data_IF_739395132548
#
_entry.id   IF_739395132548
#
_cell.length_a   1.000
_cell.length_b   1.000
_cell.length_c   1.000
_cell.angle_alpha   90.00
_cell.angle_beta   90.00
_cell.angle_gamma   90.00
#
_symmetry.space_group_name_H-M   'P 1'
#
loop_
_entity.id
_entity.type
_entity.pdbx_description
1 polymer ?
#
# COMPACT_ATOMS: atom_id res chain seq x y z
N UNK A 1 36.57 -34.30 1.93
CA UNK A 1 35.60 -34.46 1.84
C UNK A 1 34.47 -34.93 2.65
N UNK A 2 33.58 -34.17 3.34
CA UNK A 2 32.79 -35.09 4.57
C UNK A 2 31.82 -35.70 4.03
N UNK A 3 31.75 -36.93 4.06
CA UNK A 3 30.60 -37.79 3.77
C UNK A 3 29.08 -37.70 4.89
N UNK A 4 29.26 -36.84 5.78
CA UNK A 4 28.21 -36.86 6.91
C UNK A 4 26.90 -35.72 6.25
N UNK A 5 27.21 -34.59 5.25
CA UNK A 5 26.84 -33.62 4.67
C UNK A 5 25.24 -34.29 3.99
N UNK A 6 24.15 -34.31 4.81
CA UNK A 6 23.13 -34.54 4.21
C UNK A 6 22.88 -33.84 3.03
N UNK A 7 22.28 -33.97 2.15
CA UNK A 7 21.94 -33.65 1.15
C UNK A 7 20.81 -32.43 1.15
N UNK A 8 21.43 -30.98 0.95
CA UNK A 8 20.64 -29.84 1.09
C UNK A 8 19.39 -30.07 0.36
N UNK A 9 18.37 -29.85 1.10
CA UNK A 9 17.08 -29.66 0.91
C UNK A 9 16.71 -28.37 -0.05
N UNK A 10 15.87 -28.12 -1.02
CA UNK A 10 15.50 -26.61 -1.69
C UNK A 10 15.83 -25.67 -0.72
N UNK A 11 14.56 -26.31 0.36
CA UNK A 11 14.27 -25.22 1.73
C UNK A 11 15.59 -24.65 2.45
N UNK A 12 16.54 -25.74 2.75
CA UNK A 12 17.51 -25.54 3.61
C UNK A 12 18.93 -24.35 2.62
N UNK A 13 18.99 -24.94 0.97
CA UNK A 13 19.88 -24.13 0.38
C UNK A 13 18.91 -22.80 0.21
N UNK A 14 17.38 -22.63 0.12
CA UNK A 14 16.91 -21.46 -0.15
C UNK A 14 17.32 -20.39 1.35
N UNK A 15 17.31 -21.36 2.26
CA UNK A 15 17.56 -20.43 3.98
C UNK A 15 19.07 -19.88 4.17
N UNK A 16 20.32 -20.78 3.32
CA UNK A 16 21.78 -20.50 3.37
C UNK A 16 21.82 -19.50 2.51
N UNK A 17 20.64 -18.76 1.06
CA UNK A 17 20.93 -18.49 0.75
C UNK A 17 20.74 -16.95 1.01
N UNK A 18 19.89 -16.98 1.91
CA UNK A 18 19.03 -15.61 2.24
C UNK A 18 19.95 -15.36 3.70
N UNK A 19 20.42 -16.16 4.19
CA UNK A 19 21.39 -15.39 5.04
C UNK A 19 22.88 -15.18 4.11
N UNK A 20 23.45 -15.53 3.46
CA UNK A 20 24.18 -15.24 2.41
C UNK A 20 24.24 -13.81 2.72
N UNK A 21 22.81 -13.44 1.69
CA UNK A 21 22.58 -12.88 0.92
C UNK A 21 22.90 -11.47 2.13
N UNK A 22 22.01 -11.36 3.12
CA UNK A 22 22.13 -11.12 4.50
C UNK A 22 23.39 -10.33 4.93
N UNK A 23 24.58 -11.17 5.49
CA UNK A 23 25.94 -10.60 5.58
C UNK A 23 26.41 -9.86 4.32
N UNK A 24 26.79 -10.41 3.07
CA UNK A 24 26.44 -9.73 2.13
C UNK A 24 26.03 -8.10 2.03
N UNK A 25 24.65 -8.22 2.18
CA UNK A 25 24.32 -6.69 2.55
C UNK A 25 24.50 -5.81 3.55
N UNK A 26 25.05 -6.76 4.40
CA UNK A 26 25.70 -5.86 5.81
C UNK A 26 27.33 -5.70 5.57
N UNK A 27 27.46 -6.06 4.56
CA UNK A 27 29.49 -6.11 4.36
C UNK A 27 29.06 -4.45 3.12
N UNK A 28 28.11 -4.60 2.76
CA UNK A 28 28.35 -3.49 1.34
C UNK A 28 27.84 -2.09 2.48
N UNK A 29 27.13 -2.21 3.32
CA UNK A 29 26.36 -0.81 4.17
C UNK A 29 27.64 -0.66 4.84
N UNK A 30 28.29 -1.49 5.55
CA UNK A 30 29.53 -0.74 6.34
C UNK A 30 30.64 -0.30 5.40
N UNK A 31 30.99 -0.80 4.40
CA UNK A 31 31.83 -0.60 3.55
C UNK A 31 31.22 1.10 2.74
N UNK A 32 30.07 1.20 2.05
CA UNK A 32 29.35 2.86 2.05
C UNK A 32 29.59 3.16 3.40
N UNK A 33 29.35 3.45 4.71
CA UNK A 33 29.56 4.16 5.70
C UNK A 33 30.65 4.45 5.96
N UNK A 34 32.08 3.94 5.31
CA UNK A 34 33.55 3.81 5.57
C UNK A 34 33.44 4.42 3.91
N UNK A 35 33.32 4.61 3.54
CA UNK A 35 33.56 5.42 1.99
C UNK A 35 32.89 6.79 2.06
N UNK A 36 31.86 7.32 2.57
CA UNK A 36 31.14 8.36 3.10
C UNK A 36 31.93 8.75 4.06
N UNK A 37 32.95 8.50 4.87
CA UNK A 37 33.70 8.79 6.03
C UNK A 37 34.94 9.63 4.93
N UNK A 38 35.28 8.45 4.39
CA UNK A 38 36.74 9.35 3.50
C UNK A 38 36.66 10.46 2.38
N UNK A 39 34.92 10.37 2.34
CA UNK A 39 34.57 11.56 1.56
C UNK A 39 34.68 12.61 2.12
N UNK A 40 33.61 13.05 3.35
CA UNK A 40 33.56 13.79 4.17
C UNK A 40 35.75 14.69 4.87
N UNK A 41 36.09 13.19 4.75
CA UNK A 41 37.87 13.50 4.74
C UNK A 41 38.50 14.15 3.42
N UNK A 42 38.02 13.75 2.64
CA UNK A 42 39.06 14.18 1.30
C UNK A 42 38.34 15.69 1.16
N UNK A 43 36.74 16.35 1.05
CA UNK A 43 36.35 17.22 1.31
C UNK A 43 36.76 18.37 2.06
N UNK A 44 36.83 17.98 3.09
CA UNK A 44 37.83 18.80 4.31
C UNK A 44 39.23 19.31 3.68
N UNK A 45 40.18 17.80 3.05
CA UNK A 45 41.17 18.36 2.58
C UNK A 45 41.40 19.00 0.90
N UNK A 46 40.09 18.81 0.59
CA UNK A 46 40.40 19.80 -0.76
C UNK A 46 40.33 21.15 -0.26
N UNK A 47 39.14 21.64 0.74
CA UNK A 47 39.26 23.11 1.16
C UNK A 47 40.32 23.33 1.44
N UNK A 48 40.89 22.45 2.29
CA UNK A 48 42.46 23.13 2.60
C UNK A 48 43.58 23.47 1.92
N UNK A 49 43.60 22.69 0.82
CA UNK A 49 44.61 22.71 -0.15
C UNK A 49 43.77 23.68 -1.26
N UNK A 50 43.07 24.07 -1.20
CA UNK A 50 42.08 25.39 -2.16
C UNK A 50 42.67 26.55 -1.35
N UNK A 51 42.31 26.34 0.18
CA UNK A 51 43.06 27.39 0.26
C UNK A 51 44.61 27.68 0.42
N UNK A 52 45.28 27.13 0.44
CA UNK A 52 46.63 27.37 0.16
C UNK A 52 46.94 27.56 -1.23
N UNK A 53 45.85 27.90 -2.09
CA UNK A 53 46.53 27.82 -3.78
C UNK A 53 47.21 26.78 -4.64
N UNK A 54 46.89 25.99 -4.23
CA UNK A 54 47.93 24.61 -5.04
C UNK A 54 46.85 24.14 -5.98
N UNK A 55 46.87 24.61 -7.33
CA UNK A 55 45.62 24.64 -7.70
C UNK A 55 45.71 22.79 -8.92
N UNK A 56 46.75 22.29 -8.52
CA UNK A 56 47.24 21.12 -9.22
C UNK A 56 46.64 20.43 -8.58
N UNK A 57 47.57 19.94 -7.24
CA UNK A 57 46.42 19.00 -5.65
C UNK A 57 45.13 19.10 -5.81
N UNK A 58 44.93 20.40 -5.62
CA UNK A 58 43.03 20.54 -5.78
C UNK A 58 42.34 20.00 -6.63
N UNK A 59 42.54 19.77 -8.11
CA UNK A 59 42.26 19.45 -9.33
C UNK A 59 42.38 17.82 -9.03
N UNK A 60 43.67 17.40 -8.52
CA UNK A 60 43.33 15.60 -8.54
C UNK A 60 42.53 15.08 -7.31
N UNK A 61 42.55 16.01 -6.09
CA UNK A 61 41.50 15.82 -5.12
C UNK A 61 40.55 15.46 -5.27
N UNK A 62 40.03 16.92 -6.14
CA UNK A 62 38.74 16.70 -6.65
C UNK A 62 38.08 15.72 -7.89
N UNK A 63 39.13 15.34 -8.77
CA UNK A 63 38.74 13.96 -9.50
C UNK A 63 38.46 12.85 -8.59
N UNK A 64 39.62 12.56 -7.67
CA UNK A 64 39.53 11.83 -7.01
C UNK A 64 37.92 11.36 -5.60
N UNK A 65 37.48 12.86 -5.46
CA UNK A 65 36.02 12.66 -4.96
C UNK A 65 34.71 12.04 -5.93
N UNK A 66 35.15 12.74 -7.23
CA UNK A 66 34.18 11.97 -8.02
C UNK A 66 34.38 10.66 -7.88
N UNK A 67 35.56 9.98 -8.52
CA UNK A 67 35.70 8.66 -8.43
C UNK A 67 35.08 7.72 -6.93
N UNK A 68 35.19 8.28 -5.75
CA UNK A 68 34.67 7.73 -4.89
C UNK A 68 33.30 7.83 -4.59
N UNK A 69 32.86 8.90 -4.78
CA UNK A 69 30.89 9.22 -5.45
C UNK A 69 30.57 8.04 -6.22
N UNK A 70 31.19 7.72 -7.15
CA UNK A 70 30.87 7.20 -8.41
C UNK A 70 30.89 5.06 -7.95
N UNK A 71 31.91 5.02 -6.76
CA UNK A 71 32.26 4.09 -5.96
C UNK A 71 30.65 3.78 -5.27
N UNK A 72 30.45 4.73 -4.08
CA UNK A 72 29.20 5.00 -3.98
C UNK A 72 27.84 4.32 -4.19
N UNK A 73 27.76 5.43 -5.51
CA UNK A 73 26.41 5.17 -6.42
C UNK A 73 26.41 3.65 -6.70
N UNK A 74 27.93 2.66 -7.20
CA UNK A 74 27.97 1.58 -7.40
C UNK A 74 27.06 0.75 -6.36
N UNK A 75 28.07 0.93 -5.37
CA UNK A 75 28.05 0.02 -4.24
C UNK A 75 26.44 0.11 -3.57
N UNK A 76 25.83 1.04 -3.51
CA UNK A 76 24.21 1.70 -3.21
C UNK A 76 22.99 0.87 -4.47
N UNK A 77 23.67 0.71 -5.59
CA UNK A 77 22.82 -0.13 -6.80
C UNK A 77 23.29 -1.38 -6.56
N UNK A 78 24.37 -1.94 -6.24
CA UNK A 78 24.99 -3.41 -5.79
C UNK A 78 23.68 -3.90 -4.65
N UNK A 79 23.29 -3.02 -3.40
CA UNK A 79 22.35 -3.20 -2.27
C UNK A 79 21.12 -3.11 -2.82
N UNK A 80 20.73 -2.57 -3.79
CA UNK A 80 19.04 -2.62 -4.16
C UNK A 80 19.06 -3.59 -4.74
N UNK A 81 20.28 -4.24 -6.02
CA UNK A 81 20.40 -5.31 -6.87
C UNK A 81 19.93 -6.52 -5.62
N UNK A 82 20.96 -6.48 -4.10
CA UNK A 82 20.95 -7.31 -3.49
C UNK A 82 19.71 -7.80 -2.50
N UNK A 83 18.56 -6.76 -2.77
CA UNK A 83 17.44 -6.33 -2.04
C UNK A 83 16.44 -7.42 -2.89
N UNK A 84 16.72 -6.96 -4.08
CA UNK A 84 15.49 -7.70 -5.58
C UNK A 84 15.61 -9.06 -5.32
N UNK A 85 16.57 -8.91 -5.31
CA UNK A 85 17.15 -10.83 -4.97
C UNK A 85 16.54 -11.55 -4.15
N UNK A 86 16.82 -10.99 -3.03
CA UNK A 86 16.26 -11.36 -1.59
C UNK A 86 14.82 -11.60 -1.52
N UNK A 87 13.99 -10.31 -1.95
CA UNK A 87 12.64 -10.26 -2.34
C UNK A 87 12.40 -11.41 -2.93
N UNK A 88 12.98 -11.85 -4.64
CA UNK A 88 12.39 -12.76 -5.37
C UNK A 88 12.88 -14.28 -4.80
N UNK A 89 13.79 -14.14 -3.90
CA UNK A 89 13.97 -15.82 -3.17
C UNK A 89 12.93 -16.38 -2.11
N UNK A 90 12.38 -14.97 -1.33
CA UNK A 90 11.48 -14.98 -0.54
C UNK A 90 10.56 -15.37 -1.20
N UNK A 91 10.05 -14.82 -2.49
CA UNK A 91 8.69 -15.33 -3.22
C UNK A 91 8.68 -16.73 -3.55
N UNK A 92 9.85 -17.12 -4.22
CA UNK A 92 10.14 -18.87 -4.49
C UNK A 92 10.33 -19.14 -3.19
N UNK A 93 10.38 -18.90 -1.90
CA UNK A 93 10.25 -19.91 -0.85
C UNK A 93 8.73 -19.84 -0.67
N UNK A 94 8.03 -18.93 -0.44
CA UNK A 94 6.69 -19.07 -0.42
C UNK A 94 5.80 -20.05 -1.81
N UNK A 95 6.43 -19.85 -2.57
CA UNK A 95 6.20 -20.62 -4.08
C UNK A 95 6.16 -22.05 -3.62
N UNK A 96 7.68 -22.23 -3.28
CA UNK A 96 7.70 -23.56 -2.86
C UNK A 96 6.78 -24.11 -1.54
N UNK A 97 6.37 -23.67 -1.07
CA UNK A 97 5.75 -23.58 -0.01
C UNK A 97 4.56 -24.30 0.06
N UNK A 98 3.59 -23.50 -0.89
CA UNK A 98 2.53 -23.45 -1.76
C UNK A 98 2.04 -24.56 -2.52
N UNK A 99 3.19 -25.06 -3.22
CA UNK A 99 4.07 -26.21 -3.89
C UNK A 99 3.61 -27.43 -3.49
N UNK A 100 4.12 -27.70 -2.14
CA UNK A 100 4.16 -28.86 -1.29
C UNK A 100 2.92 -28.84 -0.93
N UNK A 101 2.21 -28.02 0.17
CA UNK A 101 1.09 -27.69 0.95
C UNK A 101 -0.17 -28.20 -0.60
N UNK A 102 -0.15 -28.10 -2.07
CA UNK A 102 -0.92 -28.77 -2.79
C UNK A 102 -0.51 -29.92 -3.72
N UNK A 103 0.28 -30.30 -3.25
CA UNK A 103 0.85 -31.74 -3.34
C UNK A 103 0.12 -32.62 -2.56
N UNK A 104 0.15 -32.18 -1.20
CA UNK A 104 -0.76 -32.40 0.08
C UNK A 104 -1.89 -32.72 -0.13
N UNK A 105 -2.47 -31.59 -0.74
CA UNK A 105 -3.87 -31.49 -0.78
C UNK A 105 -4.91 -32.00 -1.67
N UNK A 106 -3.98 -31.93 -3.11
CA UNK A 106 -4.11 -32.94 -4.29
C UNK A 106 -4.36 -34.60 -3.93
N UNK A 107 -3.43 -34.96 -2.71
CA UNK A 107 -2.85 -37.14 -2.58
C UNK A 107 -4.42 -36.15 -1.73
N UNK A 108 -5.07 -35.95 -1.13
CA UNK A 108 -5.90 -35.97 -0.18
C UNK A 108 -7.44 -35.63 -0.79
N UNK A 109 -7.57 -35.02 -2.18
CA UNK A 109 -8.25 -35.17 -3.14
C UNK A 109 -8.41 -36.19 -4.09
N UNK A 110 -7.01 -36.70 -4.17
CA UNK A 110 -7.34 -38.10 -4.97
C UNK A 110 -7.62 -39.06 -4.32
N UNK A 111 -7.33 -38.76 -2.47
CA UNK A 111 -7.86 -40.22 -1.68
C UNK A 111 -9.21 -39.99 -1.47
N UNK A 112 -9.60 -38.69 -1.15
CA UNK A 112 -11.35 -38.38 -1.24
C UNK A 112 -12.05 -38.92 -2.66
N UNK A 113 -11.77 -38.76 -3.61
CA UNK A 113 -12.21 -38.87 -4.79
C UNK A 113 -12.18 -40.69 -5.12
N UNK A 114 -11.43 -41.27 -4.36
CA UNK A 114 -11.68 -42.76 -4.08
C UNK A 114 -12.41 -43.28 -3.25
N UNK A 115 -12.66 -42.72 -1.88
CA UNK A 115 -14.09 -42.83 -1.08
C UNK A 115 -15.55 -42.53 -1.69
N UNK A 116 -15.43 -41.30 -2.26
CA UNK A 116 -16.46 -40.52 -3.25
C UNK A 116 -17.07 -41.82 -4.22
N UNK A 117 -16.22 -42.41 -5.17
CA UNK A 117 -17.09 -43.56 -5.88
C UNK A 117 -17.38 -44.79 -5.39
N UNK A 118 -16.73 -44.88 -4.03
CA UNK A 118 -17.29 -46.58 -4.00
C UNK A 118 -18.55 -46.59 -2.47
N UNK A 119 -19.02 -45.33 -1.82
CA UNK A 119 -19.62 -45.47 -1.00
C UNK A 119 -21.18 -43.83 -1.48
N UNK A 120 -21.10 -43.13 -2.04
CA UNK A 120 -21.88 -42.35 -2.56
C UNK A 120 -22.93 -41.63 -3.82
N UNK A 121 -23.03 -42.81 -4.50
CA UNK A 121 -24.30 -42.71 -5.07
C UNK A 121 -25.53 -42.44 -4.77
N UNK A 122 -26.11 -43.57 -4.60
CA UNK A 122 -27.21 -44.19 -4.25
C UNK A 122 -27.98 -44.09 -3.23
N UNK A 123 -27.10 -43.49 -1.72
CA UNK A 123 -27.70 -43.06 -0.70
C UNK A 123 -28.36 -41.56 -0.60
N UNK A 124 -27.01 -40.68 -0.94
CA UNK A 124 -26.90 -39.55 -0.96
C UNK A 124 -28.22 -39.00 -2.05
N UNK A 125 -28.54 -39.29 -3.23
CA UNK A 125 -29.25 -39.35 -3.97
C UNK A 125 -30.80 -39.59 -3.66
N UNK A 126 -31.01 -40.79 -3.20
CA UNK A 126 -32.18 -40.88 -2.29
C UNK A 126 -32.34 -40.12 -1.15
N UNK A 127 -32.04 -39.57 -0.18
CA UNK A 127 -31.95 -38.57 0.82
C UNK A 127 -32.03 -37.28 0.12
N UNK A 128 -31.74 -37.10 -0.63
CA UNK A 128 -31.55 -35.53 -1.51
C UNK A 128 -32.83 -35.99 -2.37
N UNK A 129 -33.27 -36.66 -3.12
CA UNK A 129 -34.54 -36.92 -3.47
C UNK A 129 -35.60 -36.43 -2.57
N UNK A 130 -35.32 -37.51 -1.36
CA UNK A 130 -36.67 -37.44 -0.55
C UNK A 130 -36.29 -36.32 -0.12
N UNK A 131 -35.37 -35.41 0.44
CA UNK A 131 -35.52 -33.81 0.56
C UNK A 131 -36.09 -32.68 0.08
N UNK A 132 -35.79 -32.78 -1.32
CA UNK A 132 -35.65 -32.21 -2.32
C UNK A 132 -37.58 -32.22 -2.65
N UNK A 133 -38.04 -33.48 -2.97
CA UNK A 133 -39.64 -33.81 -2.40
C UNK A 133 -40.42 -32.83 -1.48
N UNK A 134 -39.69 -33.01 0.02
CA UNK A 134 -40.11 -32.16 1.33
C UNK A 134 -40.56 -31.15 1.20
N UNK A 135 -39.42 -30.45 0.54
CA UNK A 135 -38.52 -29.29 0.09
C UNK A 135 -40.24 -28.26 -0.64
N UNK A 136 -39.92 -29.43 -1.84
CA UNK A 136 -40.89 -29.15 -2.91
C UNK A 136 -42.63 -29.11 -2.42
N UNK A 137 -42.90 -29.55 -1.74
CA UNK A 137 -44.27 -29.54 -1.18
C UNK A 137 -44.35 -28.62 0.54
N UNK A 138 -42.96 -28.52 1.02
CA UNK A 138 -43.34 -27.34 2.00
C UNK A 138 -43.27 -25.67 1.04
N UNK A 139 -42.27 -25.95 0.22
CA UNK A 139 -42.70 -24.89 -0.58
C UNK A 139 -44.04 -24.56 -0.93
N UNK A 140 -44.61 -25.51 -2.00
CA UNK A 140 -45.58 -25.43 -2.37
C UNK A 140 -46.78 -24.87 -1.02
N UNK A 141 -46.46 -25.65 0.17
CA UNK A 141 -47.50 -25.05 0.91
C UNK A 141 -47.36 -23.95 1.67
N UNK A 142 -45.69 -23.64 1.61
CA UNK A 142 -45.46 -22.37 2.00
C UNK A 142 -45.41 -21.08 1.36
N UNK A 143 -45.40 -21.28 -0.05
CA UNK A 143 -46.45 -20.71 -1.19
C UNK A 143 -47.92 -20.59 -1.19
N UNK A 144 -48.81 -21.40 -0.68
CA UNK A 144 -49.93 -21.10 -0.02
C UNK A 144 -50.38 -20.39 1.23
N UNK A 145 -49.65 -20.36 2.01
CA UNK A 145 -49.55 -19.87 3.00
C UNK A 145 -49.01 -18.43 2.80
N UNK A 146 -47.95 -18.38 2.00
CA UNK A 146 -47.53 -16.80 1.83
C UNK A 146 -48.31 -15.71 0.66
N UNK A 147 -48.98 -16.66 -0.11
CA UNK A 147 -50.23 -16.00 -0.73
C UNK A 147 -51.29 -15.83 -0.29
N UNK A 148 -51.88 -16.35 1.16
CA UNK A 148 -52.58 -15.95 2.13
C UNK A 148 -52.33 -14.76 2.78
N UNK A 149 -51.44 -14.89 2.96
CA UNK A 149 -50.25 -13.18 3.75
C UNK A 149 -50.21 -12.68 3.33
N UNK A 150 -49.95 -12.65 1.45
CA UNK A 150 -49.51 -11.17 1.04
C UNK A 150 -50.49 -10.91 0.59
N UNK A 151 -51.84 -11.66 0.34
CA UNK A 151 -52.76 -10.66 -0.25
C UNK A 151 -53.76 -10.28 0.49
N UNK A 152 -52.81 -10.30 2.37
CA UNK A 152 -53.38 -9.17 3.37
C UNK A 152 -52.59 -8.56 4.04
N UNK A 153 -52.64 -7.31 2.80
CA UNK A 153 -52.56 -5.81 3.57
C UNK A 153 -51.01 -5.40 4.51
N UNK A 154 -50.58 -4.36 3.68
CA UNK A 154 -49.36 -3.42 4.36
C UNK A 154 -47.83 -3.33 3.90
N UNK A 155 -47.41 -4.62 2.41
CA UNK A 155 -45.90 -4.43 2.12
C UNK A 155 -45.69 -3.03 1.20
N UNK A 156 -46.61 -2.66 0.56
CA UNK A 156 -46.32 -1.02 -0.21
C UNK A 156 -46.21 0.08 -0.11
N UNK A 157 -46.44 0.20 1.38
CA UNK A 157 -46.35 1.79 1.93
C UNK A 157 -44.88 1.86 2.67
N UNK A 158 -44.37 0.48 3.22
CA UNK A 158 -43.06 0.14 3.78
C UNK A 158 -41.80 0.73 2.60
N UNK A 159 -41.73 0.45 1.17
CA UNK A 159 -41.17 0.55 0.49
C UNK A 159 -40.26 1.55 -0.12
N UNK A 160 -41.47 2.33 0.12
CA UNK A 160 -40.94 3.96 -1.05
C UNK A 160 -40.08 4.39 0.24
N UNK A 161 -40.49 4.13 1.96
CA UNK A 161 -39.46 4.89 2.64
C UNK A 161 -38.10 4.75 2.72
N UNK A 162 -38.10 3.16 2.89
CA UNK A 162 -36.84 2.51 2.66
C UNK A 162 -35.81 3.33 1.46
N UNK A 163 -36.82 3.23 0.22
CA UNK A 163 -36.06 3.54 -0.60
C UNK A 163 -35.63 5.53 -0.53
N UNK A 164 -36.30 6.32 -0.02
CA UNK A 164 -35.80 7.32 0.61
C UNK A 164 -34.33 7.33 1.22
N UNK A 165 -34.82 6.68 2.45
CA UNK A 165 -33.36 6.49 3.90
C UNK A 165 -32.79 6.01 2.74
N UNK A 166 -32.15 4.76 1.50
CA UNK A 166 -30.95 5.03 1.06
C UNK A 166 -30.76 5.50 0.22
N UNK A 167 -31.78 6.53 -0.01
CA UNK A 167 -31.12 7.79 -1.57
C UNK A 167 -30.22 8.44 -0.58
N UNK A 168 -30.79 9.19 0.57
CA UNK A 168 -30.03 9.73 1.39
C UNK A 168 -28.72 9.36 2.23
N UNK A 169 -28.86 8.07 1.97
CA UNK A 169 -27.32 7.31 2.72
C UNK A 169 -26.45 7.59 1.86
N UNK A 170 -26.61 7.00 0.51
CA UNK A 170 -25.88 7.37 -0.75
C UNK A 170 -25.54 8.66 -0.70
N UNK A 171 -26.53 9.45 -0.11
CA UNK A 171 -25.58 10.94 -0.59
C UNK A 171 -25.33 11.76 -1.80
N UNK A 172 -26.69 11.10 -2.54
CA UNK A 172 -27.02 12.05 -3.89
C UNK A 172 -27.38 13.61 -3.82
N UNK A 173 -27.67 14.25 -3.05
CA UNK A 173 -28.67 15.19 -1.90
C UNK A 173 -27.15 16.20 -1.90
N UNK A 174 -26.02 15.71 -1.43
CA UNK A 174 -25.06 16.59 -0.83
C UNK A 174 -23.65 16.45 -2.12
N UNK A 175 -23.74 15.43 -3.28
CA UNK A 175 -22.77 15.63 -4.21
C UNK A 175 -23.21 16.40 -5.16
N UNK A 176 -24.57 16.51 -5.16
CA UNK A 176 -24.73 17.79 -6.17
C UNK A 176 -24.83 19.67 -5.65
N UNK A 177 -24.85 19.36 -4.39
CA UNK A 177 -24.45 20.86 -3.82
C UNK A 177 -23.36 20.75 -3.64
N UNK A 178 -22.26 20.05 -3.20
CA UNK A 178 -21.32 20.18 -3.34
C UNK A 178 -20.39 20.62 -4.87
N UNK A 179 -21.37 20.00 -5.59
CA UNK A 179 -20.49 20.19 -7.14
C UNK A 179 -21.21 21.53 -7.62
N UNK A 180 -21.77 22.10 -7.42
CA UNK A 180 -22.03 23.62 -7.67
C UNK A 180 -21.09 24.61 -7.39
N UNK A 181 -20.11 24.83 -6.22
CA UNK A 181 -18.83 25.38 -5.86
C UNK A 181 -18.18 26.31 -7.49
N UNK A 182 -17.87 27.36 -7.28
CA UNK A 182 -17.44 27.47 -8.67
C UNK A 182 -15.61 27.72 -8.78
N UNK A 183 -15.50 26.77 -9.88
CA UNK A 183 -13.75 26.76 -9.45
C UNK A 183 -13.08 27.87 -10.10
N UNK A 184 -12.68 29.27 -9.67
CA UNK A 184 -12.02 29.96 -10.21
C UNK A 184 -10.63 29.94 -10.31
N UNK A 185 -10.20 30.15 -11.70
CA UNK A 185 -8.65 30.05 -12.31
C UNK A 185 -8.20 31.11 -12.29
N UNK A 186 -7.20 31.76 -11.29
CA UNK A 186 -6.07 32.70 -12.17
C UNK A 186 -4.77 32.06 -12.40
N UNK A 187 -4.47 32.38 -13.75
CA UNK A 187 -2.93 31.94 -13.81
C UNK A 187 -2.13 33.48 -13.64
N UNK A 188 -0.68 32.57 -13.45
CA UNK A 188 0.65 33.05 -13.48
C UNK A 188 1.27 34.52 -13.95
N UNK A 189 1.94 35.35 -13.88
CA UNK A 189 3.57 34.48 -13.55
C UNK A 189 4.15 35.83 -12.98
N UNK A 190 5.51 35.14 -12.98
CA UNK A 190 7.46 35.76 -13.41
C UNK A 190 7.86 37.05 -12.04
N UNK A 191 8.75 36.23 -11.20
CA UNK A 191 10.47 36.83 -11.30
C UNK A 191 10.34 38.33 -10.35
N UNK A 192 10.58 37.85 -9.24
CA UNK A 192 11.96 38.54 -8.17
C UNK A 192 12.46 39.96 -7.71
N UNK A 193 13.38 40.52 -7.14
CA UNK A 193 13.20 40.42 -5.56
C UNK A 193 13.18 41.40 -4.84
N UNK A 194 13.44 41.70 -3.68
CA UNK A 194 14.45 42.11 -3.04
C UNK A 194 14.10 41.38 -1.07
N UNK A 195 15.05 41.81 -0.52
CA UNK A 195 15.52 41.68 1.45
C UNK A 195 15.32 43.00 1.41
N UNK A 196 14.63 42.62 3.13
CA UNK A 196 15.03 43.45 4.57
C UNK A 196 13.80 45.02 4.76
N UNK A 197 13.70 45.61 5.37
CA UNK A 197 13.22 45.29 6.60
C UNK A 197 12.53 46.77 7.20
N UNK A 198 11.32 45.64 8.24
CA UNK A 198 10.52 46.89 9.47
C UNK A 198 9.95 47.70 8.57
N UNK A 199 8.55 48.04 8.95
CA UNK A 199 7.62 49.25 9.47
C UNK A 199 6.35 48.70 10.19
N UNK A 200 5.47 48.84 10.73
CA UNK A 200 4.26 49.33 11.27
C UNK A 200 3.17 48.72 11.43
N UNK A 201 2.72 48.63 12.39
CA UNK A 201 1.43 48.27 13.07
C UNK A 201 0.48 48.83 12.67
N UNK A 202 -0.10 48.63 11.77
CA UNK A 202 -2.20 49.95 11.22
C UNK A 202 -2.56 48.85 10.47
N UNK A 203 -2.86 47.27 10.33
CA UNK A 203 -4.01 46.88 9.90
C UNK A 203 -5.27 46.39 10.38
N UNK A 204 -4.43 45.71 11.92
CA UNK A 204 -5.73 45.17 12.63
C UNK A 204 -6.87 46.43 12.82
N UNK A 205 -6.56 47.42 13.19
CA UNK A 205 -7.53 48.56 13.71
C UNK A 205 -8.76 48.78 12.33
N UNK A 206 -8.88 48.17 11.06
CA UNK A 206 -9.49 48.40 9.82
C UNK A 206 -10.66 47.64 9.79
N UNK A 207 -10.60 46.43 10.08
CA UNK A 207 -11.08 45.28 9.91
C UNK A 207 -11.86 45.32 11.45
N UNK A 208 -11.61 45.45 12.82
CA UNK A 208 -12.39 45.62 13.33
C UNK A 208 -13.60 46.54 13.32
N UNK A 209 -12.89 47.64 12.99
CA UNK A 209 -14.18 49.05 12.80
C UNK A 209 -15.05 48.72 12.27
N UNK A 210 -14.68 47.69 11.20
CA UNK A 210 -16.03 47.55 9.70
C UNK A 210 -16.73 46.61 10.38
N UNK A 211 -16.56 45.33 11.48
CA UNK A 211 -16.89 44.51 12.49
C UNK A 211 -18.20 45.83 13.21
N UNK A 212 -17.71 46.46 13.95
CA UNK A 212 -18.52 47.30 14.85
C UNK A 212 -19.15 47.70 13.87
N UNK A 213 -19.19 48.46 13.05
CA UNK A 213 -20.02 49.14 11.60
C UNK A 213 -21.43 48.41 11.27
N UNK A 214 -20.85 46.95 11.50
CA UNK A 214 -21.74 45.76 10.88
C UNK A 214 -22.44 45.30 12.46
N UNK A 215 -21.85 45.44 12.93
CA UNK A 215 -22.91 44.57 14.67
C UNK A 215 -24.09 45.95 15.06
N UNK A 216 -23.69 47.48 14.91
CA UNK A 216 -24.50 48.36 15.02
C UNK A 216 -25.39 48.67 14.57
N UNK A 217 -25.38 48.08 12.55
CA UNK A 217 -26.22 47.93 11.74
C UNK A 217 -27.96 46.53 12.08
N UNK A 218 -26.84 45.66 12.35
CA UNK A 218 -28.06 44.96 13.37
C UNK A 218 -28.43 45.08 14.70
N UNK A 219 -28.12 45.83 15.33
CA UNK A 219 -28.61 46.81 16.77
C UNK A 219 -29.95 47.50 16.41
N UNK A 220 -29.97 47.99 14.80
CA UNK A 220 -30.71 49.10 14.22
C UNK A 220 -32.45 48.59 14.13
N UNK A 221 -32.34 47.27 14.27
CA UNK A 221 -33.66 46.56 13.83
C UNK A 221 -34.27 46.49 14.60
#
# INVERSE_FOLDING_TARGET
MNIFKKKTTPKDALRTSKREMAVATRGIEREISSLQLEEKRLVAEIKKTAKTGNEAATKILARQLVRLRQQITNLQGSRAQIRGVTTHTQALYASTSISSGMKGATKAMVAMNKVIYVYRFVGSIFSWLCGYLLLCLQIEMMSDAIDETLDKDEAEEETEDLTNQVLDEIGVGVASQLSSAPKGRIATKTAAPPASTTTNNNSESSEVDELEKRLASLRRI
#
